data_IF_383310828085
#
_entry.id   IF_383310828085
#
_cell.length_a   1.000
_cell.length_b   1.000
_cell.length_c   1.000
_cell.angle_alpha   90.00
_cell.angle_beta   90.00
_cell.angle_gamma   90.00
#
_symmetry.space_group_name_H-M   'P 1'
#
loop_
_entity.id
_entity.type
_entity.pdbx_description
1 polymer ?
#
# COMPACT_ATOMS: atom_id res chain seq x y z
N UNK A 1 0.62 20.57 -20.17
CA UNK A 1 1.35 19.69 -20.37
C UNK A 1 3.07 19.95 -20.26
N UNK A 2 3.00 19.46 -19.19
CA UNK A 2 4.30 19.12 -18.48
C UNK A 2 4.79 17.28 -18.98
N UNK A 3 5.22 17.38 -19.88
CA UNK A 3 6.18 15.79 -20.44
C UNK A 3 7.71 16.57 -19.73
N UNK A 4 7.59 15.89 -18.35
CA UNK A 4 8.91 15.80 -17.51
C UNK A 4 10.17 14.68 -18.17
N UNK A 5 10.32 15.49 -19.62
CA UNK A 5 11.02 15.03 -20.85
C UNK A 5 10.68 13.15 -21.02
N UNK A 6 9.31 12.95 -20.95
CA UNK A 6 8.60 11.54 -20.81
C UNK A 6 7.98 11.81 -22.39
N UNK A 7 8.02 10.41 -22.60
CA UNK A 7 7.26 10.07 -24.06
C UNK A 7 6.14 9.71 -23.72
N UNK A 8 5.82 9.28 -22.34
CA UNK A 8 4.08 9.10 -22.07
C UNK A 8 3.92 9.86 -21.12
N UNK A 9 2.38 10.51 -21.08
CA UNK A 9 2.01 10.70 -19.75
C UNK A 9 0.39 10.42 -19.95
N UNK A 10 -0.60 10.75 -18.55
CA UNK A 10 -1.35 10.33 -18.40
C UNK A 10 -2.59 11.37 -18.25
N UNK A 11 -3.85 11.15 -18.37
CA UNK A 11 -4.83 12.11 -18.02
C UNK A 11 -6.51 11.69 -17.64
N UNK A 12 -6.96 12.45 -17.07
CA UNK A 12 -8.33 12.30 -16.50
C UNK A 12 -8.50 11.05 -16.10
N UNK A 13 -7.64 10.51 -15.14
CA UNK A 13 -7.52 9.22 -13.95
C UNK A 13 -8.85 9.81 -13.02
N UNK A 14 -9.35 9.39 -12.88
CA UNK A 14 -9.88 8.81 -11.34
C UNK A 14 -9.50 7.97 -10.20
N UNK A 15 -10.18 8.44 -9.01
CA UNK A 15 -9.75 7.92 -7.87
C UNK A 15 -11.40 7.42 -7.33
N UNK A 16 -10.88 6.18 -6.56
CA UNK A 16 -12.27 6.12 -5.93
C UNK A 16 -11.49 4.80 -4.84
N UNK A 17 -11.84 5.30 -3.41
CA UNK A 17 -11.79 5.33 -2.36
C UNK A 17 -12.82 4.91 -1.31
N UNK A 18 -12.95 4.04 -0.41
CA UNK A 18 -13.90 2.82 0.90
C UNK A 18 -13.34 2.61 1.44
N UNK A 19 -13.92 2.86 2.86
CA UNK A 19 -13.57 2.33 3.93
C UNK A 19 -14.65 1.56 4.81
N UNK A 20 -14.51 0.73 5.17
CA UNK A 20 -15.37 -0.17 6.24
C UNK A 20 -14.52 -0.06 8.18
N UNK A 21 -15.62 0.06 8.77
CA UNK A 21 -14.73 -0.60 10.03
C UNK A 21 -15.98 -1.08 10.60
N UNK A 22 -15.33 -1.90 11.43
CA UNK A 22 -16.48 -3.00 12.70
C UNK A 22 -15.41 -2.66 13.62
N UNK A 23 -16.25 -2.40 15.31
CA UNK A 23 -15.97 -2.29 16.51
C UNK A 23 -16.40 -3.48 17.26
N UNK A 24 -16.06 -3.89 18.07
CA UNK A 24 -16.33 -4.94 18.94
C UNK A 24 -16.54 -4.30 20.27
N UNK A 25 -16.95 -4.79 20.77
CA UNK A 25 -16.98 -4.45 22.70
C UNK A 25 -18.07 -4.81 23.20
N UNK A 26 -18.01 -4.56 24.51
CA UNK A 26 -19.21 -4.21 25.66
C UNK A 26 -19.14 -3.14 25.92
N UNK A 27 -20.41 -2.33 26.38
CA UNK A 27 -20.40 -1.14 26.54
C UNK A 27 -20.44 -0.99 27.97
N UNK A 28 -18.98 -0.21 28.46
CA UNK A 28 -18.92 -0.01 29.67
C UNK A 28 -17.57 -1.13 30.32
N UNK A 29 -17.04 -1.61 29.41
CA UNK A 29 -15.85 -2.64 29.40
C UNK A 29 -14.97 -1.64 28.59
N UNK A 30 -13.43 -1.41 29.27
CA UNK A 30 -12.53 -0.76 28.99
C UNK A 30 -11.86 -1.29 27.16
N UNK A 31 -11.94 -2.87 27.73
CA UNK A 31 -11.68 -3.72 26.25
C UNK A 31 -12.38 -3.51 25.28
N UNK A 32 -12.03 -2.96 23.61
CA UNK A 32 -12.47 -2.97 22.60
C UNK A 32 -11.48 -3.44 21.48
N UNK A 33 -11.99 -3.83 19.99
CA UNK A 33 -11.25 -4.34 18.98
C UNK A 33 -11.82 -3.78 17.86
N UNK A 34 -10.92 -3.03 16.99
CA UNK A 34 -11.40 -2.71 15.71
C UNK A 34 -11.15 -2.89 14.65
N UNK A 35 -11.60 -3.50 13.82
CA UNK A 35 -11.44 -3.94 12.35
C UNK A 35 -12.00 -3.43 10.99
N UNK A 36 -10.88 -2.87 10.13
CA UNK A 36 -11.61 -2.44 9.16
C UNK A 36 -10.77 -2.67 7.71
N UNK A 37 -10.97 -2.09 6.56
CA UNK A 37 -10.74 -2.34 5.14
C UNK A 37 -10.38 -1.21 4.59
N UNK A 38 -9.21 -0.89 4.46
CA UNK A 38 -9.14 0.32 3.39
C UNK A 38 -8.92 -0.22 2.14
N UNK A 39 -9.62 0.60 1.10
CA UNK A 39 -9.23 0.55 -0.32
C UNK A 39 -9.15 1.97 -1.38
N UNK A 40 -8.27 1.97 -2.24
CA UNK A 40 -8.14 2.95 -3.56
C UNK A 40 -8.02 2.19 -4.17
N UNK A 41 -8.83 2.90 -5.28
CA UNK A 41 -8.67 2.59 -6.73
C UNK A 41 -8.34 3.19 -8.17
N UNK A 42 -7.85 3.07 -9.13
CA UNK A 42 -7.73 4.44 -9.87
C UNK A 42 -8.50 3.96 -11.00
N UNK A 43 -8.87 4.55 -12.08
CA UNK A 43 -9.58 4.22 -13.44
C UNK A 43 -9.92 5.13 -14.27
N UNK A 44 -9.78 4.77 -15.35
CA UNK A 44 -10.53 5.88 -16.46
C UNK A 44 -9.03 7.20 -17.25
N UNK A 45 -7.83 6.66 -17.15
CA UNK A 45 -7.27 7.16 -17.31
C UNK A 45 -6.81 7.53 -18.73
N UNK A 46 -7.03 8.34 -19.63
CA UNK A 46 -6.69 8.44 -20.80
C UNK A 46 -4.85 8.73 -20.47
N UNK A 47 -4.05 7.46 -21.63
CA UNK A 47 -2.25 6.90 -21.72
C UNK A 47 -2.22 7.66 -23.20
N UNK A 48 -0.89 8.48 -23.10
CA UNK A 48 -0.56 9.08 -24.26
C UNK A 48 1.07 8.51 -24.28
N UNK A 49 1.39 7.68 -25.56
CA UNK A 49 2.99 7.26 -25.81
C UNK A 49 3.24 8.11 -26.67
N UNK A 50 4.31 8.75 -26.84
CA UNK A 50 4.80 9.39 -28.13
C UNK A 50 5.81 8.55 -29.08
N UNK A 51 5.46 8.62 -30.12
CA UNK A 51 6.58 8.16 -31.01
C UNK A 51 7.10 9.00 -32.25
N UNK A 52 7.98 8.57 -32.96
CA UNK A 52 8.66 9.35 -34.11
C UNK A 52 7.48 10.37 -35.06
N UNK A 53 6.47 9.34 -35.48
CA UNK A 53 5.78 9.68 -36.42
C UNK A 53 4.29 10.78 -35.11
N UNK A 54 4.18 10.80 -33.91
CA UNK A 54 3.49 11.58 -33.64
C UNK A 54 3.40 10.52 -32.09
N UNK A 55 1.42 11.06 -31.38
CA UNK A 55 1.43 9.80 -29.99
C UNK A 55 0.31 8.94 -30.40
N UNK A 56 0.21 8.11 -29.09
CA UNK A 56 -1.08 7.11 -29.53
C UNK A 56 -1.51 7.72 -28.69
N UNK A 57 -2.94 7.52 -28.08
CA UNK A 57 -4.11 7.58 -27.49
C UNK A 57 -4.58 6.45 -26.84
N UNK A 58 -4.35 5.91 -25.78
CA UNK A 58 -4.86 4.81 -25.47
C UNK A 58 -5.99 5.07 -24.10
N UNK A 59 -7.41 5.24 -24.98
CA UNK A 59 -8.42 6.07 -23.60
C UNK A 59 -9.23 4.49 -22.71
N UNK A 60 -8.77 4.80 -21.91
CA UNK A 60 -9.77 3.69 -20.83
C UNK A 60 -10.89 4.52 -20.74
N UNK A 61 -12.18 3.11 -20.05
CA UNK A 61 -12.91 3.89 -20.09
C UNK A 61 -13.30 4.45 -18.72
N UNK A 62 -14.41 5.63 -18.16
CA UNK A 62 -14.34 6.13 -17.02
C UNK A 62 -15.89 6.38 -17.06
N UNK A 63 -16.84 5.33 -18.01
CA UNK A 63 -17.92 4.80 -17.47
C UNK A 63 -18.54 4.68 -15.91
N UNK A 64 -20.00 4.02 -15.60
CA UNK A 64 -20.19 3.61 -14.22
C UNK A 64 -20.09 2.22 -14.13
N UNK A 65 -19.83 1.15 -15.51
CA UNK A 65 -19.28 0.13 -15.27
C UNK A 65 -17.89 0.03 -14.94
N UNK A 66 -16.87 0.87 -15.55
CA UNK A 66 -15.46 1.04 -15.04
C UNK A 66 -15.76 1.84 -13.46
N UNK A 67 -16.61 2.47 -13.03
CA UNK A 67 -16.55 2.78 -11.29
C UNK A 67 -16.96 1.60 -10.97
N UNK A 68 -17.66 0.47 -11.47
CA UNK A 68 -18.05 -0.43 -10.44
C UNK A 68 -16.83 -1.68 -10.41
N UNK A 69 -16.16 -1.63 -11.07
CA UNK A 69 -14.97 -2.46 -11.38
C UNK A 69 -13.72 -2.00 -10.75
N UNK A 70 -13.98 -0.56 -9.80
CA UNK A 70 -13.00 -0.36 -9.47
C UNK A 70 -13.54 -0.05 -7.93
N UNK A 71 -14.84 -0.35 -8.02
CA UNK A 71 -15.61 -0.29 -6.69
C UNK A 71 -15.19 -1.72 -6.04
N UNK A 72 -15.49 -2.74 -7.12
CA UNK A 72 -15.63 -4.72 -6.43
C UNK A 72 -13.80 -4.79 -6.34
N UNK A 73 -13.13 -4.39 -7.38
CA UNK A 73 -11.59 -4.56 -7.22
C UNK A 73 -11.76 -6.17 -8.25
N UNK A 74 -12.18 -5.63 -9.39
CA UNK A 74 -12.01 -6.97 -10.48
C UNK A 74 -12.77 -6.75 -11.64
N UNK A 75 -12.71 -7.41 -12.66
CA UNK A 75 -13.10 -7.51 -14.27
C UNK A 75 -12.84 -6.96 -15.08
N UNK A 76 -11.67 -6.27 -15.19
CA UNK A 76 -11.19 -5.10 -16.28
C UNK A 76 -10.60 -6.81 -17.17
N UNK A 77 -11.14 -6.41 -18.58
CA UNK A 77 -10.27 -7.12 -19.73
C UNK A 77 -8.37 -6.73 -19.98
N UNK A 78 -8.42 -5.71 -18.75
CA UNK A 78 -6.82 -5.04 -18.86
C UNK A 78 -5.95 -6.25 -18.96
N UNK A 79 -4.67 -6.39 -19.74
CA UNK A 79 -4.02 -7.35 -19.25
C UNK A 79 -2.70 -6.34 -18.88
N UNK A 80 -1.56 -6.73 -17.61
CA UNK A 80 -0.50 -6.24 -17.21
C UNK A 80 0.48 -7.51 -17.64
N UNK A 81 1.15 -7.90 -18.86
CA UNK A 81 1.89 -9.49 -18.87
C UNK A 81 1.44 -10.33 -18.96
N UNK A 82 1.38 -11.34 -18.19
CA UNK A 82 0.99 -12.59 -18.52
C UNK A 82 -0.38 -12.16 -17.30
N UNK A 83 -0.74 -11.52 -16.70
CA UNK A 83 -1.44 -11.07 -15.33
C UNK A 83 -2.92 -10.45 -16.04
N UNK A 84 -4.05 -11.05 -16.13
CA UNK A 84 -5.09 -9.84 -16.31
C UNK A 84 -5.65 -9.33 -14.96
N UNK A 85 -5.13 -7.69 -14.99
CA UNK A 85 -5.14 -6.63 -14.27
C UNK A 85 -6.50 -6.05 -14.36
N UNK A 86 -6.77 -5.40 -13.14
CA UNK A 86 -8.08 -4.87 -12.98
C UNK A 86 -8.28 -3.92 -13.31
N UNK A 87 -9.70 -2.87 -14.42
CA UNK A 87 -9.62 -1.63 -14.38
C UNK A 87 -9.09 -0.51 -13.09
N UNK A 88 -8.07 0.28 -13.64
CA UNK A 88 -6.88 0.83 -12.72
C UNK A 88 -6.16 0.09 -11.58
N UNK A 89 -5.27 0.97 -10.85
CA UNK A 89 -4.64 0.33 -9.74
C UNK A 89 -5.39 -0.17 -8.45
N UNK A 90 -4.80 -0.72 -7.89
CA UNK A 90 -5.67 -0.61 -6.27
C UNK A 90 -4.70 -0.77 -5.42
N UNK A 91 -4.50 -0.32 -3.79
CA UNK A 91 -4.26 -0.29 -3.28
C UNK A 91 -5.09 -0.60 -1.68
N UNK A 92 -4.95 -1.18 -0.48
CA UNK A 92 -5.26 -1.50 -0.17
C UNK A 92 -4.72 -1.59 1.77
N UNK A 93 -5.06 -1.57 2.46
CA UNK A 93 -4.86 -2.21 4.53
C UNK A 93 -6.17 -2.90 4.43
N UNK A 94 -5.88 -3.96 5.14
CA UNK A 94 -5.87 -4.42 6.49
C UNK A 94 -6.00 -3.34 7.77
N UNK A 95 -6.58 -3.44 8.55
CA UNK A 95 -6.63 -2.56 9.46
C UNK A 95 -7.05 -3.34 10.61
N UNK A 96 -6.45 -3.43 11.58
CA UNK A 96 -6.89 -3.99 13.61
C UNK A 96 -6.07 -3.06 14.16
N UNK A 97 -7.24 -2.36 15.36
CA UNK A 97 -6.73 -2.29 16.58
C UNK A 97 -7.18 -2.61 17.97
N UNK A 98 -6.25 -2.78 18.87
CA UNK A 98 -7.14 -2.92 20.34
C UNK A 98 -6.78 -2.08 21.03
N UNK A 99 -7.94 -1.70 21.26
CA UNK A 99 -8.18 -0.63 22.27
C UNK A 99 -8.42 -0.46 23.81
N UNK A 100 -7.46 -0.59 25.09
CA UNK A 100 -7.89 -0.80 26.33
C UNK A 100 -7.57 0.78 27.21
N UNK A 101 -9.05 1.45 27.57
CA UNK A 101 -9.17 2.40 28.23
C UNK A 101 -9.70 2.43 29.76
N UNK A 102 -8.71 3.06 30.44
CA UNK A 102 -8.91 3.25 31.83
C UNK A 102 -8.84 4.71 32.57
N UNK A 103 -9.28 4.78 33.40
CA UNK A 103 -9.43 5.85 34.15
C UNK A 103 -8.21 6.58 33.99
N UNK A 104 -7.20 6.13 33.95
CA UNK A 104 -5.70 7.55 34.13
C UNK A 104 -4.85 7.37 32.46
N UNK A 105 -5.64 6.61 31.55
CA UNK A 105 -4.84 6.29 30.18
C UNK A 105 -5.81 5.74 29.66
N UNK A 106 -5.39 5.51 28.06
CA UNK A 106 -6.04 4.95 27.05
C UNK A 106 -4.95 4.51 26.19
N UNK A 107 -4.89 2.76 25.77
CA UNK A 107 -3.85 2.07 25.46
C UNK A 107 -4.43 2.24 24.23
N UNK A 108 -3.52 2.37 22.66
CA UNK A 108 -3.81 1.31 21.56
C UNK A 108 -2.60 0.62 20.99
N UNK A 109 -3.43 -0.71 20.35
CA UNK A 109 -2.18 -1.19 19.65
C UNK A 109 -3.20 -1.43 18.40
N UNK A 110 -2.03 -1.02 17.43
CA UNK A 110 -2.54 -1.26 15.80
C UNK A 110 -1.74 -2.15 15.07
N UNK A 111 -2.35 -3.10 13.69
CA UNK A 111 -1.35 -3.21 12.89
C UNK A 111 -2.11 -2.99 11.66
N UNK A 112 -1.41 -2.37 10.21
CA UNK A 112 -1.91 -2.15 9.28
C UNK A 112 -1.05 -3.08 8.02
N UNK A 113 -1.75 -4.25 7.46
CA UNK A 113 -1.64 -4.86 6.45
C UNK A 113 -1.72 -4.49 5.47
N UNK A 114 -0.83 -3.89 4.37
CA UNK A 114 -0.80 -2.91 3.30
C UNK A 114 -1.17 -4.25 2.21
N UNK A 115 -1.73 -4.14 0.70
CA UNK A 115 -1.52 -5.07 -0.58
C UNK A 115 -1.81 -4.10 -1.36
N UNK A 116 -1.36 -4.33 -2.83
CA UNK A 116 -1.70 -3.98 -4.10
C UNK A 116 -2.23 -4.97 -4.91
N UNK A 117 -3.50 -4.96 -5.35
CA UNK A 117 -4.15 -5.39 -6.15
C UNK A 117 -4.80 -6.60 -5.48
N UNK A 118 -6.28 -7.36 -5.91
CA UNK A 118 -7.39 -8.38 -5.43
C UNK A 118 -6.28 -9.54 -4.60
N UNK A 119 -4.72 -9.71 -5.88
CA UNK A 119 -4.44 -10.82 -5.53
C UNK A 119 -3.96 -11.50 -3.80
N UNK A 120 -3.44 -10.03 -3.74
CA UNK A 120 -3.01 -10.36 -2.23
C UNK A 120 -4.12 -10.23 -1.05
N UNK A 121 -4.43 -9.31 -1.23
CA UNK A 121 -6.28 -8.64 -0.58
C UNK A 121 -6.59 -10.13 0.30
N UNK A 122 -6.50 -11.30 0.07
CA UNK A 122 -7.13 -12.10 0.72
C UNK A 122 -6.25 -13.47 1.47
N UNK A 123 -5.08 -13.23 1.18
CA UNK A 123 -4.02 -14.14 0.87
C UNK A 123 -4.26 -15.42 0.84
N UNK A 124 -4.48 -15.20 0.02
CA UNK A 124 -4.93 -17.13 -0.14
C UNK A 124 -4.29 -17.18 -1.47
N UNK A 125 -3.70 -18.26 -1.33
CA UNK A 125 -3.40 -19.50 -2.73
C UNK A 125 -3.39 -21.24 -2.82
N UNK A 126 -2.96 -21.69 -3.59
CA UNK A 126 -3.18 -22.68 -4.15
C UNK A 126 -1.92 -23.68 -3.25
N UNK A 127 -1.84 -24.58 -2.85
CA UNK A 127 -1.40 -25.51 -2.15
C UNK A 127 -0.71 -26.77 -3.02
N UNK A 128 0.21 -26.22 -3.85
CA UNK A 128 0.86 -26.49 -5.27
C UNK A 128 0.16 -27.32 -5.97
N UNK A 129 1.13 -28.47 -6.83
CA UNK A 129 0.24 -29.29 -7.77
C UNK A 129 -0.34 -30.60 -7.17
N UNK A 130 -1.12 -31.28 -7.83
CA UNK A 130 -1.26 -32.66 -7.40
C UNK A 130 -1.28 -33.04 -9.59
N UNK A 131 -0.73 -34.25 -9.37
CA UNK A 131 -0.86 -34.91 -10.70
C UNK A 131 -2.59 -36.18 -10.68
N UNK A 132 -3.54 -35.70 -11.27
CA UNK A 132 -4.72 -36.39 -11.59
C UNK A 132 -5.43 -36.05 -12.74
N UNK A 133 -5.84 -37.13 -13.19
CA UNK A 133 -6.68 -37.64 -14.41
C UNK A 133 -5.38 -37.38 -15.38
N UNK A 134 -4.42 -38.06 -15.21
CA UNK A 134 -3.46 -37.27 -16.17
C UNK A 134 -2.89 -35.90 -16.63
N UNK A 135 -3.26 -35.01 -15.52
CA UNK A 135 -3.05 -33.88 -16.02
C UNK A 135 -2.13 -33.55 -14.89
N UNK A 136 -1.68 -32.34 -14.87
CA UNK A 136 -1.00 -31.45 -12.96
C UNK A 136 -2.40 -30.57 -13.03
N UNK A 137 -3.09 -30.62 -11.92
CA UNK A 137 -3.78 -29.83 -11.62
C UNK A 137 -3.27 -28.87 -10.28
N UNK A 138 -3.98 -28.05 -10.06
CA UNK A 138 -3.98 -27.06 -8.98
C UNK A 138 -4.25 -27.89 -7.87
N UNK A 139 -3.78 -28.08 -6.71
CA UNK A 139 -4.45 -28.44 -5.65
C UNK A 139 -5.62 -27.16 -4.88
N UNK A 140 -6.09 -27.64 -3.82
CA UNK A 140 -6.87 -26.50 -2.79
C UNK A 140 -6.46 -25.56 -2.28
N UNK A 141 -6.73 -24.28 -2.31
CA UNK A 141 -6.62 -23.23 -1.76
C UNK A 141 -6.17 -23.01 -0.32
N UNK A 142 -4.99 -22.29 -0.03
CA UNK A 142 -4.75 -22.27 1.76
C UNK A 142 -4.49 -20.73 1.98
N UNK A 143 -4.50 -20.07 3.26
CA UNK A 143 -4.28 -18.92 3.57
C UNK A 143 -2.81 -18.75 3.64
N UNK A 144 -1.78 -18.15 3.10
CA UNK A 144 -0.76 -17.68 3.33
C UNK A 144 -0.19 -16.99 4.06
N UNK A 145 0.58 -16.93 5.18
CA UNK A 145 1.41 -16.09 6.49
C UNK A 145 2.27 -14.93 5.73
N UNK A 146 3.27 -15.23 4.87
CA UNK A 146 4.19 -14.71 3.87
C UNK A 146 3.80 -13.90 3.51
N UNK A 147 3.00 -13.42 3.11
CA UNK A 147 2.26 -11.86 2.77
C UNK A 147 2.73 -10.49 3.83
N UNK A 148 2.09 -11.42 5.08
CA UNK A 148 2.18 -10.24 6.47
C UNK A 148 3.41 -9.65 6.71
N UNK A 149 4.19 -9.61 5.37
CA UNK A 149 5.33 -9.51 5.86
C UNK A 149 5.40 -7.84 5.90
N UNK A 150 4.23 -7.35 4.59
CA UNK A 150 4.25 -5.87 4.42
C UNK A 150 3.01 -5.17 5.20
N UNK A 151 3.80 -4.21 6.41
CA UNK A 151 3.01 -4.00 7.44
C UNK A 151 3.59 -2.84 8.38
N UNK A 152 2.20 -2.26 8.77
CA UNK A 152 2.45 -1.09 9.80
C UNK A 152 2.08 -1.64 10.97
N UNK A 153 2.79 -1.31 11.61
CA UNK A 153 2.65 -1.72 13.52
C UNK A 153 2.49 -0.46 14.73
N UNK A 154 1.72 -0.27 15.53
CA UNK A 154 1.60 0.60 16.31
C UNK A 154 1.22 0.62 17.52
N UNK A 155 1.78 1.61 18.37
CA UNK A 155 1.34 1.33 19.71
C UNK A 155 1.45 2.95 20.36
N UNK A 156 -0.17 3.53 20.82
CA UNK A 156 -0.13 4.73 21.01
C UNK A 156 -0.49 4.72 22.92
N UNK A 157 -0.26 5.75 23.19
CA UNK A 157 -1.08 5.81 24.75
C UNK A 157 -1.56 7.19 24.86
N UNK A 158 -2.68 7.70 25.61
CA UNK A 158 -3.24 8.65 25.91
C UNK A 158 -3.32 8.74 27.39
N UNK A 159 -2.48 9.92 28.04
CA UNK A 159 -2.63 10.14 29.60
C UNK A 159 -3.86 10.65 30.05
N UNK A 160 -4.70 10.67 30.43
CA UNK A 160 -5.51 11.55 30.52
C UNK A 160 -5.50 12.48 31.83
N UNK A 161 -4.67 12.66 32.71
CA UNK A 161 -4.13 13.14 33.72
C UNK A 161 -2.69 14.02 33.95
N UNK A 162 -2.17 13.72 32.71
CA UNK A 162 -0.74 13.90 32.68
C UNK A 162 -0.38 15.43 31.50
N UNK A 163 -0.28 16.34 32.19
CA UNK A 163 -0.46 17.00 30.89
C UNK A 163 1.34 17.15 30.57
N UNK A 164 2.46 17.12 30.95
CA UNK A 164 3.43 17.25 30.47
C UNK A 164 3.78 16.50 28.72
N UNK A 165 3.07 15.30 29.20
CA UNK A 165 2.95 14.38 28.15
C UNK A 165 1.39 13.72 27.80
N UNK A 166 0.64 14.07 26.83
CA UNK A 166 -0.91 13.36 26.71
C UNK A 166 -0.64 12.39 26.00
N UNK A 167 0.19 12.69 25.17
CA UNK A 167 0.06 11.42 23.83
C UNK A 167 1.76 11.04 23.56
N UNK A 168 2.11 9.84 23.37
CA UNK A 168 2.91 9.07 22.33
C UNK A 168 2.53 7.99 21.73
N UNK A 169 3.45 7.86 20.74
CA UNK A 169 2.89 7.35 19.56
C UNK A 169 4.22 6.39 19.38
N UNK A 170 4.23 5.12 19.20
CA UNK A 170 5.52 4.63 18.31
C UNK A 170 4.78 4.02 16.98
N UNK A 171 5.64 3.99 16.13
CA UNK A 171 4.98 2.96 14.87
C UNK A 171 6.20 2.56 14.01
N UNK A 172 6.27 1.37 13.33
CA UNK A 172 7.21 0.68 12.56
C UNK A 172 6.86 0.40 11.35
N UNK A 173 7.12 0.97 10.41
CA UNK A 173 6.81 0.66 8.78
C UNK A 173 7.59 -0.58 8.00
N UNK A 174 7.20 -1.49 7.79
CA UNK A 174 8.02 -2.53 7.06
C UNK A 174 7.50 -2.70 5.70
N UNK A 175 8.03 -2.24 4.06
CA UNK A 175 7.50 -2.68 2.77
C UNK A 175 8.71 -3.23 1.84
N UNK A 176 9.76 -3.94 2.43
CA UNK A 176 10.51 -4.42 1.76
C UNK A 176 9.95 -5.85 1.30
N UNK A 177 9.21 -6.53 1.71
CA UNK A 177 8.65 -8.13 0.88
C UNK A 177 8.00 -7.74 -0.51
N UNK A 178 7.12 -6.50 -0.40
CA UNK A 178 6.08 -6.19 -1.96
C UNK A 178 5.40 -7.49 -1.90
N UNK A 179 4.23 -7.61 -0.73
CA UNK A 179 3.59 -8.67 -1.32
C UNK A 179 2.54 -8.73 -2.76
N UNK A 180 2.63 -10.01 -3.48
CA UNK A 180 1.69 -9.22 -4.60
C UNK A 180 1.39 -10.82 -4.94
N UNK A 181 1.27 -10.82 -6.66
CA UNK A 181 1.37 -11.58 -7.31
C UNK A 181 2.20 -12.59 -7.67
N UNK A 182 1.76 -13.91 -7.64
CA UNK A 182 2.79 -15.05 -7.58
C UNK A 182 2.87 -15.42 -8.89
N UNK A 183 4.25 -15.04 -9.37
CA UNK A 183 4.98 -15.20 -10.80
C UNK A 183 5.64 -16.85 -10.86
N UNK A 184 6.35 -17.08 -10.20
CA UNK A 184 6.40 -18.24 -10.09
C UNK A 184 5.41 -19.54 -9.03
N UNK A 185 4.81 -20.01 -9.62
CA UNK A 185 4.50 -20.86 -8.26
C UNK A 185 3.92 -22.13 -8.09
N UNK A 186 4.80 -22.95 -7.53
CA UNK A 186 5.04 -24.63 -7.48
C UNK A 186 4.49 -25.09 -8.75
N UNK A 187 5.38 -24.78 -9.98
CA UNK A 187 5.19 -25.38 -10.82
C UNK A 187 5.63 -26.71 -10.73
N UNK A 188 5.63 -27.76 -11.68
CA UNK A 188 6.35 -28.95 -11.77
C UNK A 188 7.91 -28.69 -11.72
N UNK A 189 8.09 -27.95 -12.46
CA UNK A 189 9.34 -27.53 -12.84
C UNK A 189 9.95 -27.16 -11.49
N UNK A 190 9.74 -26.21 -10.42
CA UNK A 190 9.81 -25.06 -9.70
C UNK A 190 8.79 -25.09 -8.19
N UNK A 191 8.86 -26.17 -7.90
CA UNK A 191 8.05 -26.91 -6.58
C UNK A 191 8.04 -25.08 -5.04
N UNK A 192 8.58 -24.96 -5.44
CA UNK A 192 9.07 -23.33 -4.68
C UNK A 192 8.24 -22.04 -5.22
N UNK A 193 7.47 -21.41 -4.12
CA UNK A 193 6.73 -20.49 -3.85
C UNK A 193 7.61 -18.80 -4.20
N UNK A 194 8.05 -18.38 -5.44
CA UNK A 194 8.24 -17.30 -5.72
C UNK A 194 7.19 -16.29 -6.12
N UNK A 195 7.25 -15.47 -5.16
CA UNK A 195 6.43 -14.36 -5.19
C UNK A 195 6.49 -13.18 -4.54
N UNK A 196 5.21 -12.14 -4.63
CA UNK A 196 5.92 -10.94 -3.77
C UNK A 196 6.79 -10.00 -4.59
N UNK A 197 6.76 -9.99 -5.48
CA UNK A 197 7.75 -9.05 -6.17
C UNK A 197 6.96 -7.86 -6.64
N UNK A 198 5.85 -7.42 -5.83
CA UNK A 198 5.00 -6.25 -6.48
C UNK A 198 5.58 -4.96 -6.55
N UNK A 199 5.71 -4.31 -7.19
CA UNK A 199 6.00 -2.82 -7.54
C UNK A 199 5.25 -1.49 -6.83
N UNK A 200 5.24 -1.43 -5.37
CA UNK A 200 4.03 -0.92 -4.70
C UNK A 200 3.59 0.46 -5.25
N UNK A 201 2.74 1.23 -5.48
CA UNK A 201 2.56 2.61 -5.76
C UNK A 201 3.38 2.80 -7.73
N UNK A 202 3.68 1.66 -8.27
CA UNK A 202 3.87 1.63 -9.79
C UNK A 202 2.74 0.60 -10.29
N UNK A 203 3.04 1.36 -11.30
CA UNK A 203 2.08 0.14 -12.44
C UNK A 203 2.17 0.25 -13.89
N UNK A 204 2.27 -0.49 -14.71
CA UNK A 204 2.60 -0.94 -16.01
C UNK A 204 1.07 -0.10 -17.05
N UNK A 205 -0.04 -0.66 -16.13
CA UNK A 205 -1.04 -0.11 -17.20
C UNK A 205 -2.18 1.76 -16.92
N UNK A 206 -1.45 1.74 -15.48
CA UNK A 206 -2.54 2.91 -14.91
C UNK A 206 -1.01 3.73 -14.66
N UNK A 207 -1.41 5.07 -14.06
CA UNK A 207 -0.41 6.09 -13.40
C UNK A 207 -0.33 5.41 -12.13
N UNK A 208 1.16 5.38 -11.82
CA UNK A 208 1.51 4.94 -10.49
C UNK A 208 0.78 5.71 -9.21
N UNK A 209 0.91 5.76 -7.72
CA UNK A 209 0.02 6.46 -7.09
C UNK A 209 0.29 8.21 -6.91
N UNK A 210 0.34 8.34 -7.82
CA UNK A 210 0.83 10.03 -7.86
C UNK A 210 0.00 11.14 -8.53
N UNK A 211 0.18 12.05 -8.19
CA UNK A 211 -0.48 13.26 -9.07
C UNK A 211 0.32 14.29 -9.29
N UNK A 212 0.37 14.64 -10.49
CA UNK A 212 1.66 15.45 -10.96
C UNK A 212 3.29 15.41 -10.53
N UNK A 213 3.07 14.05 -10.32
CA UNK A 213 4.24 13.82 -9.74
C UNK A 213 4.57 13.56 -8.10
N UNK A 214 3.60 14.30 -7.43
CA UNK A 214 3.62 13.71 -5.98
C UNK A 214 2.64 12.67 -5.51
N UNK A 215 3.42 12.27 -4.80
CA UNK A 215 2.82 11.12 -3.96
C UNK A 215 1.78 11.13 -3.33
N UNK A 216 0.29 9.88 -3.57
CA UNK A 216 -0.91 9.83 -2.92
C UNK A 216 -0.81 9.39 -1.62
N UNK A 217 -1.73 9.46 -0.58
CA UNK A 217 -1.31 8.51 0.34
C UNK A 217 0.02 8.91 1.20
N UNK A 218 0.79 7.39 1.18
CA UNK A 218 1.80 7.49 2.16
C UNK A 218 2.84 8.70 1.85
N UNK A 219 3.39 9.43 2.88
CA UNK A 219 4.75 10.39 2.53
C UNK A 219 6.10 9.53 2.78
N UNK A 220 5.86 8.47 3.07
CA UNK A 220 7.38 7.36 3.11
C UNK A 220 7.76 7.39 1.73
N UNK A 221 6.44 7.10 0.15
CA UNK A 221 7.29 6.94 -0.61
C UNK A 221 7.92 7.98 -1.61
N UNK A 222 8.91 8.30 -1.72
CA UNK A 222 9.49 9.47 -2.51
C UNK A 222 8.43 9.85 -3.91
N UNK A 223 8.03 11.00 -3.58
CA UNK A 223 7.27 11.86 -4.67
C UNK A 223 8.32 11.84 -6.21
N UNK A 224 7.57 11.01 -7.20
CA UNK A 224 8.36 11.31 -8.71
C UNK A 224 8.84 12.33 -9.00
N UNK A 225 7.83 13.63 -8.52
CA UNK A 225 8.83 15.29 -9.12
C UNK A 225 10.26 15.24 -8.77
N UNK A 226 10.86 14.36 -7.59
CA UNK A 226 11.79 14.98 -7.22
C UNK A 226 12.90 14.06 -7.59
N UNK A 227 12.97 12.68 -8.51
CA UNK A 227 13.45 11.89 -9.56
C UNK A 227 14.63 13.04 -10.65
N UNK A 228 15.65 12.67 -10.29
CA UNK A 228 17.02 13.89 -11.02
C UNK A 228 16.86 12.88 -12.69
N UNK A 229 16.01 11.75 -12.90
CA UNK A 229 15.99 10.91 -14.28
C UNK A 229 14.47 12.07 -15.76
N UNK A 230 13.83 12.83 -14.29
CA UNK A 230 12.75 13.28 -14.54
C UNK A 230 11.63 12.32 -15.22
N UNK A 231 12.04 10.54 -14.73
CA UNK A 231 10.75 10.23 -14.70
C UNK A 231 9.90 10.14 -13.76
N UNK A 232 8.25 9.59 -13.79
CA UNK A 232 7.52 9.98 -13.23
C UNK A 232 7.33 8.31 -12.73
N UNK A 233 7.80 7.66 -12.21
CA UNK A 233 7.62 6.59 -11.54
C UNK A 233 8.48 6.69 -9.78
N UNK A 234 8.11 5.67 -8.81
CA UNK A 234 8.61 5.78 -7.75
C UNK A 234 9.88 4.79 -7.94
N UNK A 235 11.11 5.60 -7.84
CA UNK A 235 12.30 5.06 -7.72
C UNK A 235 12.85 3.98 -6.29
N UNK A 236 11.74 4.24 -5.14
CA UNK A 236 12.15 3.94 -3.76
C UNK A 236 10.69 3.37 -3.38
N UNK A 237 10.49 2.37 -3.20
CA UNK A 237 9.07 1.57 -2.53
C UNK A 237 9.43 0.67 -1.84
N UNK A 238 10.44 0.09 -1.59
CA UNK A 238 10.95 -0.91 -0.55
C UNK A 238 11.75 -0.03 0.80
N UNK A 239 11.20 -0.08 1.97
CA UNK A 239 12.06 0.56 2.73
C UNK A 239 11.51 -0.05 4.10
N UNK A 240 11.56 0.15 5.19
CA UNK A 240 12.06 0.24 7.13
C UNK A 240 11.53 1.45 7.68
N UNK A 241 10.80 2.12 8.19
CA UNK A 241 10.55 2.98 9.11
C UNK A 241 10.33 3.00 10.30
N UNK A 242 10.62 3.88 11.28
CA UNK A 242 10.37 4.37 12.62
C UNK A 242 9.69 5.23 12.66
N UNK A 243 8.56 5.46 13.58
CA UNK A 243 8.17 7.06 13.92
C UNK A 243 7.92 7.12 15.48
N UNK A 244 8.01 8.04 15.61
CA UNK A 244 7.73 8.49 17.26
C UNK A 244 7.16 9.82 17.46
N UNK A 245 5.89 10.02 18.51
CA UNK A 245 5.57 11.32 18.38
C UNK A 245 5.49 11.33 20.16
N UNK A 246 5.07 12.65 20.07
CA UNK A 246 5.02 13.04 21.87
C UNK A 246 4.18 14.47 21.65
N UNK A 247 3.02 13.89 22.38
CA UNK A 247 2.59 15.72 22.21
C UNK A 247 2.36 16.06 24.29
N UNK A 248 1.76 17.47 24.30
CA UNK A 248 1.38 17.66 26.11
C UNK A 248 0.72 18.78 25.56
N UNK A 249 0.83 19.69 26.84
CA UNK A 249 -0.04 20.86 26.69
C UNK A 249 -0.01 21.59 28.60
N UNK A 250 1.56 21.66 28.92
CA UNK A 250 1.98 21.65 30.08
C UNK A 250 1.06 22.98 30.69
N UNK A 251 0.79 24.04 29.96
CA UNK A 251 -0.22 25.09 30.37
C UNK A 251 -1.59 25.09 29.17
N UNK A 252 -2.48 25.75 29.77
CA UNK A 252 -3.61 26.16 28.87
C UNK A 252 -3.26 27.01 27.59
N UNK A 253 -1.69 27.56 27.87
CA UNK A 253 -1.41 28.49 26.78
C UNK A 253 -0.57 27.77 26.23
N UNK A 254 0.28 26.65 26.63
CA UNK A 254 0.97 26.24 25.60
C UNK A 254 0.68 24.90 25.39
N UNK A 255 0.70 24.47 24.43
CA UNK A 255 1.24 23.09 23.53
C UNK A 255 1.88 23.16 22.56
N UNK A 256 2.49 21.52 22.84
CA UNK A 256 3.46 21.23 21.79
C UNK A 256 3.41 20.11 21.08
N UNK A 257 4.04 19.29 19.96
CA UNK A 257 4.72 17.92 19.37
C UNK A 257 5.45 18.13 19.18
N UNK A 258 5.66 17.03 19.72
CA UNK A 258 7.45 16.80 18.94
C UNK A 258 7.38 15.48 17.38
N UNK A 259 7.59 15.02 16.90
CA UNK A 259 7.79 13.81 15.61
C UNK A 259 9.24 14.13 15.29
N UNK A 260 9.72 12.37 15.38
CA UNK A 260 10.94 11.65 14.90
C UNK A 260 10.57 10.83 13.35
N UNK A 261 10.92 10.87 13.00
CA UNK A 261 10.39 9.58 11.70
C UNK A 261 12.30 9.38 11.61
N UNK A 262 12.41 8.26 11.28
CA UNK A 262 14.02 7.16 10.74
C UNK A 262 13.14 6.55 9.23
N UNK A 263 13.71 6.54 8.29
CA UNK A 263 13.69 5.61 7.33
C UNK A 263 15.00 4.96 6.59
N UNK A 264 14.77 3.94 6.16
CA UNK A 264 16.26 3.29 5.78
C UNK A 264 15.30 2.10 3.89
N UNK A 265 15.70 3.04 2.98
CA UNK A 265 15.26 3.00 1.62
C UNK A 265 16.09 1.95 0.47
N UNK A 266 15.41 1.00 0.02
CA UNK A 266 16.55 -0.40 -0.76
C UNK A 266 16.32 0.62 -2.10
N UNK A 267 15.47 0.88 -2.87
CA UNK A 267 14.88 1.39 -3.91
C UNK A 267 13.88 0.29 -4.25
N UNK A 268 13.63 0.18 -6.06
CA UNK A 268 13.02 -1.32 -6.22
C UNK A 268 13.45 -2.70 -6.13
N UNK A 269 12.67 -3.65 -6.51
CA UNK A 269 13.26 -4.55 -6.88
C UNK A 269 14.00 -4.92 -8.30
N UNK A 270 13.11 -4.38 -9.37
CA UNK A 270 13.99 -4.05 -10.61
C UNK A 270 15.31 -2.90 -10.39
N UNK A 271 15.54 -2.62 -9.80
CA UNK A 271 16.48 -1.49 -9.81
C UNK A 271 16.65 -0.43 -8.07
N UNK A 272 17.65 -1.92 -7.08
CA UNK A 272 17.96 -2.23 -5.85
C UNK A 272 19.09 -0.95 -5.87
N UNK A 273 18.75 0.02 -4.56
CA UNK A 273 20.50 0.73 -4.57
C UNK A 273 20.98 -0.45 -4.04
N UNK A 274 22.69 0.50 -4.88
CA UNK A 274 23.98 -0.14 -3.99
C UNK A 274 23.96 -0.17 -2.74
N UNK A 275 23.78 1.07 -1.88
CA UNK A 275 23.39 1.16 -0.53
C UNK A 275 22.20 1.28 -0.25
N UNK A 276 21.98 1.20 0.90
CA UNK A 276 20.03 1.79 1.86
C UNK A 276 20.81 3.13 1.68
N UNK A 277 19.26 3.88 1.57
CA UNK A 277 19.74 5.45 1.81
C UNK A 277 18.67 5.68 3.00
N UNK A 278 18.94 6.67 3.81
CA UNK A 278 19.07 6.43 5.18
C UNK A 278 17.96 7.94 5.06
N UNK A 279 17.22 8.27 5.86
CA UNK A 279 16.80 9.72 6.12
C UNK A 279 16.38 9.60 7.31
N UNK A 280 16.29 10.51 8.36
CA UNK A 280 15.80 11.50 9.92
C UNK A 280 14.92 12.77 9.69
N UNK A 281 13.64 12.70 10.03
CA UNK A 281 13.24 13.78 9.80
C UNK A 281 12.57 14.46 11.92
N UNK A 282 13.17 15.54 11.67
CA UNK A 282 12.20 16.16 13.24
C UNK A 282 11.41 17.23 12.92
N UNK A 283 10.45 17.14 13.74
CA UNK A 283 9.79 18.45 13.93
C UNK A 283 8.63 18.33 14.57
#
# INVERSE_FOLDING_TARGET
>A
DFAFGHSNYDQNGLIHTKAGYLRFGKKNKPFNVEAGLEMASQFGSDHYTYTSEGYIKTANAHNLKSFWHAFIGGGSDAMDGATQNNEGNMLGSWVIRLNYDTPKATYGLYADHFFEDHSAMFQLDYNGYAYEDGAMKKKENKFLLYPLKDIMLGADIHLKEFKWINDAVIEYVYTKFQSGPVYTDRTPQIPDHIGGVDNYYNNALAPGWHHWGQALGNPLYLSPIYNTNGELSFLSNRFVAWHIGLSGHPTEKLHYRLRASWQESLGTYDSPYCSPKRNTSLG
#
